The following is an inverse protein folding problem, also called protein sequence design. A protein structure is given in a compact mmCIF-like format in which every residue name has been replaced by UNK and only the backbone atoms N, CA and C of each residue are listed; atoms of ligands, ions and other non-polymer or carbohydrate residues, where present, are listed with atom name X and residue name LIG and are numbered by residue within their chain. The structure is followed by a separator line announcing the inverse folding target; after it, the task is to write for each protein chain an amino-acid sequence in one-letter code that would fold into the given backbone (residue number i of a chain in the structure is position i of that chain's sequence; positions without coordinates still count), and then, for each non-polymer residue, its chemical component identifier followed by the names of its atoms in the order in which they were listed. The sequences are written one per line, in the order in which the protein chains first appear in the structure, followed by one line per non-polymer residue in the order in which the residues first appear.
data_IF_692183042823
#
_entry.id   IF_692183042823
#
_cell.length_a   1.000
_cell.length_b   1.000
_cell.length_c   1.000
_cell.angle_alpha   90.00
_cell.angle_beta   90.00
_cell.angle_gamma   90.00
#
_symmetry.space_group_name_H-M   'P 1'
#
loop_
_entity.id
_entity.type
_entity.pdbx_description
1 polymer ?
#
# COMPACT_ATOMS: atom_id res chain seq x y z
N UNK A 1 -0.97 -35.86 -14.40
CA UNK A 1 -2.20 -35.89 -13.96
C UNK A 1 -2.46 -35.37 -12.55
N UNK A 2 -1.66 -35.45 -11.41
CA UNK A 2 -1.73 -34.70 -10.31
C UNK A 2 -2.22 -33.38 -10.13
N UNK A 3 -1.86 -32.29 -11.34
CA UNK A 3 -2.05 -30.98 -11.31
C UNK A 3 -3.40 -31.24 -11.79
N UNK A 4 -4.18 -31.68 -12.95
CA UNK A 4 -5.53 -31.77 -12.78
C UNK A 4 -6.62 -32.13 -12.22
N UNK A 5 -6.05 -32.80 -11.19
CA UNK A 5 -6.32 -33.18 -10.17
C UNK A 5 -7.14 -32.40 -9.34
N UNK A 6 -6.21 -31.44 -9.46
CA UNK A 6 -6.19 -30.23 -8.06
C UNK A 6 -6.97 -29.05 -8.80
N UNK A 7 -7.08 -29.04 -9.90
CA UNK A 7 -8.17 -28.06 -10.29
C UNK A 7 -9.22 -27.89 -10.60
N UNK A 8 -10.57 -26.70 -9.91
CA UNK A 8 -11.66 -27.10 -10.09
C UNK A 8 -12.59 -27.19 -11.39
N UNK A 9 -13.89 -27.46 -11.67
CA UNK A 9 -13.90 -27.94 -12.69
C UNK A 9 -14.13 -26.86 -13.51
N UNK A 10 -14.24 -25.03 -13.06
CA UNK A 10 -14.06 -23.64 -14.21
C UNK A 10 -12.34 -23.82 -14.73
N UNK A 11 -11.48 -24.22 -13.74
CA UNK A 11 -10.23 -23.60 -13.58
C UNK A 11 -9.96 -24.96 -15.60
N UNK A 12 -10.86 -26.52 -15.62
CA UNK A 12 -10.54 -27.16 -16.14
C UNK A 12 -10.98 -26.49 -17.80
N UNK A 13 -12.40 -26.33 -17.88
CA UNK A 13 -13.02 -25.55 -18.58
C UNK A 13 -12.40 -24.12 -19.09
N UNK A 14 -11.52 -23.57 -18.42
CA UNK A 14 -11.02 -22.19 -19.06
C UNK A 14 -9.85 -22.85 -19.53
N UNK A 15 -8.99 -24.07 -19.08
CA UNK A 15 -7.85 -24.31 -19.67
C UNK A 15 -8.35 -25.28 -20.95
N UNK A 16 -9.52 -25.83 -21.42
CA UNK A 16 -9.81 -26.46 -22.54
C UNK A 16 -9.83 -25.75 -23.58
N UNK A 17 -10.87 -24.34 -23.26
CA UNK A 17 -11.17 -23.42 -23.97
C UNK A 17 -9.73 -22.41 -25.01
N UNK A 18 -8.36 -22.73 -23.89
CA UNK A 18 -7.12 -21.69 -24.27
C UNK A 18 -6.42 -22.74 -24.73
N UNK A 19 -6.57 -23.95 -24.72
CA UNK A 19 -5.98 -25.09 -25.28
C UNK A 19 -6.63 -25.49 -26.85
N UNK A 20 -8.07 -24.53 -27.06
CA UNK A 20 -8.86 -24.98 -28.44
C UNK A 20 -9.63 -25.97 -28.41
N UNK A 21 -9.40 -26.65 -27.22
CA UNK A 21 -10.38 -28.30 -27.38
C UNK A 21 -11.45 -28.26 -27.38
N UNK A 22 -12.01 -28.72 -27.98
CA UNK A 22 -13.92 -28.86 -28.21
C UNK A 22 -14.25 -29.20 -27.04
N UNK A 23 -15.10 -28.89 -26.25
CA UNK A 23 -16.32 -28.72 -24.88
C UNK A 23 -17.22 -28.74 -25.10
N UNK A 24 -18.30 -29.81 -24.66
CA UNK A 24 -19.65 -29.67 -24.63
C UNK A 24 -20.05 -29.45 -23.50
N UNK A 25 -21.65 -28.69 -23.55
CA UNK A 25 -22.41 -28.17 -22.25
C UNK A 25 -22.60 -29.36 -21.23
N UNK A 26 -22.34 -29.18 -19.96
CA UNK A 26 -22.82 -30.27 -19.11
C UNK A 26 -21.58 -31.22 -19.48
N UNK A 27 -20.10 -31.13 -19.49
CA UNK A 27 -18.86 -31.97 -19.48
C UNK A 27 -18.94 -32.52 -18.66
N UNK A 28 -18.31 -33.44 -17.90
CA UNK A 28 -18.13 -34.01 -16.17
C UNK A 28 -16.37 -33.32 -15.97
N UNK A 29 -16.08 -33.37 -15.04
CA UNK A 29 -14.81 -32.90 -14.73
C UNK A 29 -13.78 -34.00 -15.37
N UNK A 30 -13.79 -35.07 -14.84
CA UNK A 30 -13.03 -36.22 -15.57
C UNK A 30 -12.94 -36.36 -16.89
N UNK A 31 -13.98 -36.32 -17.61
CA UNK A 31 -13.84 -36.34 -18.88
C UNK A 31 -13.21 -34.97 -19.41
N UNK A 32 -13.07 -33.76 -18.97
CA UNK A 32 -12.43 -32.73 -19.54
C UNK A 32 -10.63 -33.10 -18.82
N UNK A 33 -10.76 -33.97 -17.65
CA UNK A 33 -9.47 -33.96 -17.74
C UNK A 33 -8.67 -34.90 -18.65
N UNK A 34 -9.86 -35.75 -19.09
CA UNK A 34 -8.90 -36.84 -20.23
C UNK A 34 -8.30 -36.38 -21.68
N UNK A 35 -9.69 -35.51 -22.06
CA UNK A 35 -9.63 -34.29 -23.11
C UNK A 35 -8.18 -33.47 -23.16
N UNK A 36 -7.88 -33.07 -22.18
CA UNK A 36 -6.56 -32.32 -21.54
C UNK A 36 -5.49 -32.86 -21.36
N UNK A 37 -5.80 -34.45 -20.66
CA UNK A 37 -4.41 -35.28 -21.02
C UNK A 37 -4.02 -35.79 -22.26
N UNK A 38 -5.10 -36.18 -23.18
CA UNK A 38 -4.67 -36.39 -24.52
C UNK A 38 -4.23 -35.50 -25.53
N UNK A 39 -4.54 -34.12 -25.35
CA UNK A 39 -3.97 -33.22 -26.25
C UNK A 39 -3.03 -33.26 -25.66
N UNK A 40 -2.47 -32.64 -24.71
CA UNK A 40 -1.22 -32.43 -23.85
C UNK A 40 0.15 -33.94 -24.67
N UNK A 41 -0.80 -35.51 -24.57
CA UNK A 41 0.18 -36.50 -25.33
C UNK A 41 -0.10 -36.19 -26.78
N UNK A 42 -0.33 -35.74 -27.66
CA UNK A 42 -0.59 -35.54 -28.91
C UNK A 42 0.27 -34.65 -29.29
N UNK A 43 0.67 -33.52 -28.48
CA UNK A 43 1.51 -32.57 -28.64
C UNK A 43 2.95 -32.76 -28.29
N UNK A 44 2.82 -33.76 -27.55
CA UNK A 44 4.80 -34.32 -26.61
C UNK A 44 5.24 -32.78 -25.47
N UNK A 45 3.73 -32.58 -25.11
CA UNK A 45 4.02 -31.53 -24.10
C UNK A 45 3.62 -31.99 -22.71
N UNK A 46 4.10 -31.00 -21.68
CA UNK A 46 3.69 -31.29 -20.19
C UNK A 46 2.73 -30.29 -19.78
N UNK A 47 1.93 -30.72 -18.34
CA UNK A 47 1.98 -29.10 -17.73
C UNK A 47 2.68 -29.04 -16.61
N UNK A 48 2.84 -27.73 -16.15
CA UNK A 48 3.87 -27.97 -15.27
C UNK A 48 3.55 -26.11 -14.36
N UNK A 49 3.47 -25.92 -13.27
CA UNK A 49 3.79 -25.13 -12.45
C UNK A 49 5.11 -24.61 -11.86
N UNK A 50 5.10 -23.32 -11.51
CA UNK A 50 6.33 -22.79 -11.17
C UNK A 50 6.11 -21.64 -10.95
N UNK A 51 7.40 -20.72 -10.50
CA UNK A 51 7.20 -19.46 -9.89
C UNK A 51 7.85 -18.28 -10.91
N UNK A 52 7.58 -17.51 -11.25
CA UNK A 52 8.05 -16.42 -12.36
C UNK A 52 9.86 -15.92 -11.95
N UNK A 53 10.73 -15.83 -12.46
CA UNK A 53 12.03 -15.29 -12.09
C UNK A 53 12.77 -14.40 -13.52
N UNK A 54 12.17 -13.22 -13.48
CA UNK A 54 12.26 -12.16 -14.70
C UNK A 54 14.29 -11.55 -14.40
N UNK A 55 13.71 -11.80 -15.97
CA UNK A 55 15.79 -11.31 -15.73
C UNK A 55 15.55 -9.95 -16.58
N UNK A 56 16.88 -8.76 -16.29
CA UNK A 56 16.72 -7.80 -16.48
C UNK A 56 16.47 -7.15 -17.85
N UNK A 57 16.88 -8.36 -18.72
CA UNK A 57 16.45 -8.22 -20.77
C UNK A 57 15.06 -8.60 -20.77
N UNK A 58 14.31 -9.07 -20.09
CA UNK A 58 12.59 -9.16 -20.24
C UNK A 58 12.13 -11.00 -20.52
N UNK A 59 13.20 -11.34 -20.26
CA UNK A 59 12.60 -13.06 -20.31
C UNK A 59 12.87 -13.62 -18.90
N UNK A 60 12.44 -15.01 -19.07
CA UNK A 60 12.38 -15.31 -17.21
C UNK A 60 12.51 -16.79 -17.53
N UNK A 61 12.68 -17.35 -16.64
CA UNK A 61 12.17 -18.68 -15.56
C UNK A 61 11.15 -18.93 -14.91
N UNK A 62 10.52 -19.91 -15.05
CA UNK A 62 9.69 -20.39 -13.97
C UNK A 62 10.88 -21.63 -12.81
N UNK A 63 10.99 -21.02 -11.50
CA UNK A 63 11.26 -21.24 -10.56
C UNK A 63 10.71 -22.45 -9.59
N UNK A 64 11.30 -23.59 -9.23
CA UNK A 64 10.34 -24.05 -7.65
C UNK A 64 9.29 -24.96 -8.64
N UNK A 65 9.53 -25.45 -10.17
CA UNK A 65 8.62 -26.26 -11.09
C UNK A 65 8.03 -27.22 -10.36
N UNK A 66 7.21 -28.16 -10.41
CA UNK A 66 6.60 -29.23 -10.17
C UNK A 66 7.62 -30.40 -11.35
N UNK A 67 8.70 -29.87 -12.30
CA UNK A 67 9.34 -30.70 -13.13
C UNK A 67 10.43 -30.84 -12.47
N UNK A 68 10.84 -30.01 -11.50
CA UNK A 68 12.01 -29.50 -10.64
C UNK A 68 13.29 -29.45 -11.20
N UNK A 69 12.58 -28.84 -12.77
CA UNK A 69 13.61 -28.08 -13.99
C UNK A 69 12.94 -26.57 -13.69
N UNK A 70 14.28 -25.59 -14.32
CA UNK A 70 13.72 -24.35 -14.89
C UNK A 70 13.51 -24.25 -15.96
N UNK A 71 11.85 -23.24 -16.40
CA UNK A 71 10.99 -23.18 -17.30
C UNK A 71 11.38 -22.23 -17.79
N UNK A 72 11.68 -22.02 -19.62
CA UNK A 72 12.27 -20.73 -20.39
C UNK A 72 11.05 -20.20 -20.19
N UNK A 73 11.04 -18.74 -20.04
CA UNK A 73 9.28 -18.16 -20.52
C UNK A 73 10.05 -17.13 -21.41
N UNK A 74 9.47 -16.53 -22.51
CA UNK A 74 9.76 -15.62 -23.80
C UNK A 74 9.53 -14.34 -22.99
N UNK A 75 9.99 -13.27 -23.16
CA UNK A 75 9.83 -11.63 -23.22
C UNK A 75 8.40 -11.73 -23.97
N UNK A 76 8.17 -12.22 -24.89
CA UNK A 76 6.50 -11.70 -25.46
C UNK A 76 5.85 -12.16 -24.78
N UNK A 77 5.73 -13.44 -23.89
CA UNK A 77 4.86 -14.23 -22.93
C UNK A 77 4.40 -13.65 -21.74
N UNK A 78 6.24 -13.10 -21.44
CA UNK A 78 5.59 -12.37 -19.93
C UNK A 78 5.10 -10.60 -20.32
N UNK A 79 5.48 -10.34 -21.69
CA UNK A 79 5.28 -8.69 -22.06
C UNK A 79 3.56 -9.00 -22.41
N UNK A 80 2.88 -10.30 -23.02
CA UNK A 80 1.54 -9.82 -23.30
C UNK A 80 0.51 -9.83 -22.13
N UNK A 81 1.21 -11.15 -21.30
CA UNK A 81 0.51 -11.57 -20.04
C UNK A 81 0.59 -10.30 -18.65
N UNK A 82 1.15 -9.75 -18.68
CA UNK A 82 1.93 -8.58 -17.70
C UNK A 82 2.34 -9.37 -16.57
N UNK A 83 3.00 -10.30 -17.03
CA UNK A 83 3.60 -10.96 -15.76
C UNK A 83 4.86 -10.42 -15.32
N UNK A 84 5.16 -10.53 -14.20
CA UNK A 84 6.46 -9.83 -13.12
C UNK A 84 6.82 -11.20 -11.96
N UNK A 85 7.95 -11.06 -11.71
CA UNK A 85 8.88 -11.67 -10.71
C UNK A 85 7.79 -11.94 -9.55
N UNK A 86 7.69 -13.27 -9.63
CA UNK A 86 6.94 -14.19 -8.08
C UNK A 86 5.45 -14.49 -9.03
N UNK A 87 4.99 -14.29 -9.88
CA UNK A 87 4.00 -14.81 -10.54
C UNK A 87 4.03 -16.47 -10.59
N UNK A 88 2.80 -17.19 -10.51
CA UNK A 88 2.46 -18.36 -10.18
C UNK A 88 2.01 -18.55 -11.44
N UNK A 89 2.69 -19.32 -12.29
CA UNK A 89 2.15 -19.82 -13.86
C UNK A 89 2.17 -21.29 -13.86
N UNK A 90 0.81 -21.58 -14.74
CA UNK A 90 0.43 -22.25 -14.86
C UNK A 90 0.40 -22.89 -16.30
N UNK A 91 1.30 -23.59 -17.11
CA UNK A 91 1.47 -23.73 -18.60
C UNK A 91 1.64 -24.92 -19.18
N UNK A 92 1.05 -25.26 -20.80
CA UNK A 92 1.75 -26.22 -21.15
C UNK A 92 2.97 -26.18 -21.82
N UNK A 93 3.98 -26.99 -21.28
CA UNK A 93 5.56 -27.18 -20.83
C UNK A 93 6.36 -27.67 -22.41
N UNK A 94 7.08 -27.84 -23.17
CA UNK A 94 7.77 -28.58 -24.14
C UNK A 94 8.86 -28.84 -23.41
N UNK A 95 9.64 -30.25 -24.06
CA UNK A 95 10.91 -30.43 -24.11
C UNK A 95 11.90 -29.31 -24.64
N UNK A 96 12.96 -29.10 -24.13
CA UNK A 96 13.79 -28.54 -24.92
C UNK A 96 14.04 -29.13 -26.24
N UNK A 97 14.94 -28.73 -27.65
CA UNK A 97 14.52 -28.58 -29.04
C UNK A 97 15.87 -28.58 -29.37
N UNK A 98 16.84 -29.25 -30.15
CA UNK A 98 18.25 -28.88 -30.84
C UNK A 98 19.01 -28.54 -29.24
N UNK A 99 19.69 -27.61 -29.50
CA UNK A 99 21.36 -27.08 -28.45
C UNK A 99 19.77 -26.52 -27.21
N UNK A 100 18.89 -26.27 -27.14
CA UNK A 100 18.13 -25.84 -26.07
C UNK A 100 18.57 -26.77 -24.82
N UNK A 101 19.03 -26.48 -23.75
CA UNK A 101 19.44 -26.80 -22.15
C UNK A 101 17.67 -27.19 -21.17
N UNK A 102 16.89 -26.30 -21.01
CA UNK A 102 16.18 -25.71 -20.38
C UNK A 102 14.59 -26.14 -21.07
N UNK A 103 13.60 -26.40 -20.25
CA UNK A 103 12.15 -26.44 -20.53
C UNK A 103 11.88 -25.14 -20.99
N UNK A 104 10.21 -25.15 -21.70
CA UNK A 104 10.23 -23.88 -22.72
C UNK A 104 8.55 -24.09 -22.27
N UNK A 105 7.78 -22.74 -21.64
CA UNK A 105 6.55 -22.62 -21.54
C UNK A 105 6.32 -22.68 -23.10
N UNK A 106 5.43 -23.59 -23.70
CA UNK A 106 4.49 -23.04 -25.00
C UNK A 106 3.56 -22.08 -25.25
N UNK A 107 2.78 -22.68 -24.24
CA UNK A 107 1.25 -21.96 -23.93
C UNK A 107 0.94 -21.39 -22.54
N UNK A 108 0.98 -20.11 -21.92
CA UNK A 108 0.55 -20.17 -20.42
C UNK A 108 -1.20 -20.74 -20.38
N UNK A 109 -1.58 -20.92 -19.58
CA UNK A 109 -2.91 -21.54 -19.12
C UNK A 109 -3.79 -20.91 -18.15
N UNK A 110 -2.79 -20.81 -16.72
CA UNK A 110 -3.52 -19.32 -16.10
C UNK A 110 -1.72 -18.87 -15.47
N UNK A 111 -2.47 -17.68 -14.80
CA UNK A 111 -1.29 -17.14 -13.84
C UNK A 111 -1.77 -16.60 -12.35
N UNK A 112 -1.10 -17.04 -11.26
CA UNK A 112 -2.02 -16.85 -9.91
C UNK A 112 -3.10 -17.57 -9.57
N UNK A 113 -4.20 -16.60 -9.45
CA UNK A 113 -5.28 -17.41 -9.45
C UNK A 113 -6.31 -16.44 -10.72
N UNK A 114 -5.41 -15.99 -11.38
CA UNK A 114 -6.19 -14.75 -12.35
C UNK A 114 -6.52 -15.96 -14.06
N UNK A 115 -7.39 -15.51 -14.89
CA UNK A 115 -7.75 -16.41 -15.93
C UNK A 115 -7.25 -15.44 -16.93
N UNK A 116 -6.31 -16.12 -18.21
CA UNK A 116 -5.46 -14.82 -18.84
C UNK A 116 -6.28 -13.87 -19.67
N UNK A 117 -7.28 -13.92 -20.03
CA UNK A 117 -8.52 -12.90 -20.32
C UNK A 117 -8.16 -11.33 -19.24
N UNK A 118 -8.45 -12.21 -18.14
CA UNK A 118 -8.40 -10.61 -17.18
C UNK A 118 -6.70 -10.18 -16.90
N UNK A 119 -5.98 -11.40 -17.16
CA UNK A 119 -4.51 -10.64 -17.29
C UNK A 119 -4.19 -9.79 -18.34
N UNK A 120 -4.22 -10.25 -19.95
CA UNK A 120 -4.45 -9.09 -20.83
C UNK A 120 -5.03 -7.74 -21.02
N UNK A 121 -6.26 -8.05 -20.21
CA UNK A 121 -7.07 -7.00 -19.76
C UNK A 121 -6.62 -6.02 -18.66
N UNK A 122 -5.67 -6.29 -17.71
CA UNK A 122 -5.11 -5.67 -16.60
C UNK A 122 -4.17 -4.17 -17.45
N UNK A 123 -4.89 -3.23 -16.84
CA UNK A 123 -4.35 -1.57 -17.25
C UNK A 123 -2.62 -1.78 -16.07
N UNK A 124 -1.69 -1.26 -16.73
CA UNK A 124 -0.59 -1.15 -15.89
C UNK A 124 -0.70 0.22 -15.19
N UNK A 125 0.01 0.22 -13.76
CA UNK A 125 -0.45 1.06 -12.99
C UNK A 125 0.06 2.76 -13.45
N UNK A 126 0.94 2.40 -14.07
CA UNK A 126 1.48 4.01 -14.79
C UNK A 126 0.28 4.26 -15.89
N UNK A 127 -0.39 3.76 -16.21
CA UNK A 127 -1.41 4.02 -17.17
C UNK A 127 -3.08 3.96 -16.59
N UNK A 128 -3.01 4.10 -15.25
CA UNK A 128 -4.06 4.15 -14.67
C UNK A 128 -4.22 5.88 -14.38
N UNK A 129 -5.72 6.09 -14.76
CA UNK A 129 -5.73 7.45 -14.46
C UNK A 129 -6.27 8.03 -13.12
N UNK A 130 -5.31 8.89 -12.68
CA UNK A 130 -5.35 9.28 -11.48
C UNK A 130 -6.34 10.25 -10.96
N UNK A 131 -7.04 10.28 -10.10
CA UNK A 131 -7.99 11.28 -9.41
C UNK A 131 -7.68 11.83 -8.35
N UNK A 132 -8.88 12.63 -7.47
CA UNK A 132 -8.20 13.39 -5.92
C UNK A 132 -9.25 11.84 -5.29
N UNK A 133 -8.92 12.10 -3.93
CA UNK A 133 -9.75 11.08 -3.19
C UNK A 133 -11.57 11.38 -2.99
N UNK A 134 -12.21 10.44 -2.76
CA UNK A 134 -13.68 11.25 -3.00
C UNK A 134 -14.37 10.35 -1.86
N UNK A 135 -13.82 9.58 -1.45
CA UNK A 135 -14.09 8.50 -0.60
C UNK A 135 -13.43 8.18 0.84
N UNK A 136 -13.89 8.58 1.98
CA UNK A 136 -13.26 8.93 3.18
C UNK A 136 -13.34 7.49 3.77
N UNK A 137 -11.96 7.75 4.45
CA UNK A 137 -11.62 6.61 5.63
C UNK A 137 -12.39 7.32 6.95
N UNK A 138 -13.44 6.34 7.36
CA UNK A 138 -14.24 6.80 8.74
C UNK A 138 -13.02 6.21 10.18
N UNK A 139 -11.91 7.05 11.03
CA UNK A 139 -11.13 6.08 11.39
C UNK A 139 -12.41 6.85 12.97
N UNK A 140 -12.48 7.66 13.19
CA UNK A 140 -13.65 7.82 13.96
C UNK A 140 -14.75 6.71 14.85
N UNK A 141 -15.07 5.96 14.27
CA UNK A 141 -16.08 4.95 14.75
C UNK A 141 -16.23 4.64 16.39
N UNK A 142 -15.31 4.32 16.96
CA UNK A 142 -15.45 4.28 18.25
C UNK A 142 -15.20 5.23 19.00
N UNK A 143 -16.22 5.54 20.06
CA UNK A 143 -16.13 6.60 20.97
C UNK A 143 -15.08 6.78 21.46
N UNK A 144 -14.47 5.85 21.85
CA UNK A 144 -12.76 6.23 22.87
C UNK A 144 -11.84 6.63 21.75
N UNK A 145 -11.84 6.38 20.52
CA UNK A 145 -10.86 6.65 19.79
C UNK A 145 -10.89 7.96 19.12
N UNK A 146 -10.23 8.60 20.42
CA UNK A 146 -10.18 10.47 19.96
C UNK A 146 -8.55 10.67 18.69
N UNK A 147 -8.04 9.63 18.57
CA UNK A 147 -7.42 9.95 17.60
C UNK A 147 -7.78 10.03 15.97
N UNK A 148 -8.63 8.80 15.82
CA UNK A 148 -9.49 8.58 14.66
C UNK A 148 -10.39 9.88 14.25
N UNK A 149 -11.04 10.09 15.37
CA UNK A 149 -12.53 11.34 15.53
C UNK A 149 -11.92 12.69 15.58
N UNK A 150 -10.24 13.28 16.02
CA UNK A 150 -10.16 14.41 15.92
C UNK A 150 -9.87 14.53 13.89
N UNK A 151 -8.83 12.80 13.61
CA UNK A 151 -8.36 12.98 12.37
C UNK A 151 -10.00 13.04 10.90
N UNK A 152 -10.97 12.51 11.49
CA UNK A 152 -11.87 12.95 10.83
C UNK A 152 -12.27 14.31 10.59
N UNK A 153 -12.46 14.91 11.33
CA UNK A 153 -12.92 16.87 11.99
C UNK A 153 -11.56 17.46 11.46
N UNK A 154 -10.44 17.03 11.57
CA UNK A 154 -9.34 18.14 11.34
C UNK A 154 -8.53 17.93 9.88
N UNK A 155 -8.39 16.49 9.58
CA UNK A 155 -7.29 16.44 8.47
C UNK A 155 -8.02 14.50 8.15
N UNK A 156 -8.96 14.74 7.47
CA UNK A 156 -10.01 13.46 6.72
C UNK A 156 -9.11 13.22 5.97
N UNK A 157 -8.99 11.36 5.81
CA UNK A 157 -7.72 11.08 5.23
C UNK A 157 -9.32 10.43 4.09
N UNK A 158 -8.61 10.14 2.93
CA UNK A 158 -9.56 9.18 1.64
C UNK A 158 -8.80 8.12 1.05
N UNK A 159 -9.42 7.28 0.56
CA UNK A 159 -9.00 6.14 -0.36
C UNK A 159 -7.76 7.02 -1.58
N UNK A 160 -6.87 6.66 -1.53
CA UNK A 160 -5.58 7.23 -2.82
C UNK A 160 -4.79 8.29 -1.81
N UNK A 161 -5.03 8.45 -0.59
CA UNK A 161 -4.59 9.83 -0.10
C UNK A 161 -3.11 10.21 0.48
N UNK A 162 -2.13 10.99 -0.31
CA UNK A 162 -0.96 10.87 0.12
C UNK A 162 -0.80 11.52 1.51
N UNK A 163 -0.71 10.87 2.75
CA UNK A 163 -0.85 11.56 4.21
C UNK A 163 0.28 11.50 4.49
N UNK A 164 1.29 12.93 5.27
CA UNK A 164 2.26 12.62 6.04
C UNK A 164 2.07 13.05 7.37
N UNK A 165 2.33 12.40 8.29
CA UNK A 165 2.56 12.53 9.52
C UNK A 165 3.92 13.18 10.19
N UNK A 166 3.75 14.36 10.20
CA UNK A 166 5.08 15.13 10.54
C UNK A 166 5.18 15.38 12.09
N UNK A 167 6.32 14.33 12.74
CA UNK A 167 6.16 13.99 14.08
C UNK A 167 7.30 14.80 14.64
N UNK A 168 7.81 15.24 15.71
CA UNK A 168 9.61 15.69 16.28
C UNK A 168 9.49 13.99 16.89
N UNK A 169 10.31 13.46 17.26
CA UNK A 169 10.74 12.60 18.28
C UNK A 169 10.18 12.49 19.26
N UNK A 170 10.15 11.62 19.76
CA UNK A 170 8.94 11.61 21.16
C UNK A 170 7.69 12.10 21.24
N UNK A 171 7.01 11.99 20.12
CA UNK A 171 5.73 13.18 19.87
C UNK A 171 3.85 12.03 19.76
N UNK A 172 4.52 10.72 20.40
CA UNK A 172 3.78 9.41 19.98
C UNK A 172 3.83 9.07 18.58
N UNK A 173 4.53 9.16 17.68
CA UNK A 173 4.37 8.42 16.85
C UNK A 173 3.81 7.06 16.57
N UNK A 174 4.61 6.28 16.86
CA UNK A 174 4.19 4.63 17.02
C UNK A 174 2.54 4.29 17.43
N UNK A 175 2.54 4.93 18.35
CA UNK A 175 1.07 4.86 19.21
C UNK A 175 -0.20 5.53 17.94
N UNK A 176 0.53 6.49 17.50
CA UNK A 176 -0.46 7.12 16.75
C UNK A 176 -0.34 6.48 15.28
N UNK A 177 0.32 5.58 14.46
CA UNK A 177 0.52 4.52 13.57
C UNK A 177 -0.48 3.63 13.80
N UNK A 178 -0.65 2.70 15.17
CA UNK A 178 -0.98 1.69 15.68
C UNK A 178 -2.39 2.31 15.65
N UNK A 179 -3.60 3.47 16.20
CA UNK A 179 -4.47 3.98 16.60
C UNK A 179 -5.43 4.03 14.93
N UNK A 180 -4.14 4.66 14.06
CA UNK A 180 -4.75 4.83 12.31
C UNK A 180 -4.84 3.24 12.03
N UNK A 181 -4.11 2.26 12.21
CA UNK A 181 -4.10 1.15 11.55
C UNK A 181 -5.38 0.32 11.96
N UNK A 182 -5.97 0.34 13.77
CA UNK A 182 -6.80 -0.41 14.45
C UNK A 182 -8.32 0.18 13.39
N UNK A 183 -8.11 1.73 13.63
CA UNK A 183 -9.34 2.36 12.58
C UNK A 183 -9.79 1.61 11.38
N UNK A 184 -8.26 1.25 10.91
CA UNK A 184 -8.56 1.14 9.03
C UNK A 184 -9.20 0.12 8.97
N UNK A 185 -8.74 -1.05 9.88
CA UNK A 185 -8.97 -2.02 9.22
C UNK A 185 -10.68 -2.69 10.26
N UNK A 186 -10.76 -1.67 11.22
CA UNK A 186 -12.25 -1.55 11.96
C UNK A 186 -13.41 -1.43 10.81
N UNK A 187 -13.10 0.13 10.26
CA UNK A 187 -13.90 0.47 9.62
C UNK A 187 -13.93 0.68 7.83
N UNK A 188 -13.13 -0.47 7.51
CA UNK A 188 -13.02 -0.60 6.13
C UNK A 188 -12.15 -1.76 5.38
N UNK A 189 -13.29 -2.92 5.85
CA UNK A 189 -13.15 -4.11 5.13
C UNK A 189 -12.88 -4.53 4.11
N UNK A 190 -12.90 -3.55 2.80
CA UNK A 190 -12.51 -3.67 1.47
C UNK A 190 -11.10 -3.11 1.18
N UNK A 191 -10.37 -2.83 2.37
CA UNK A 191 -8.70 -2.09 1.82
C UNK A 191 -7.96 -3.48 2.68
N UNK A 192 -7.20 -3.15 1.95
CA UNK A 192 -5.57 -3.95 2.68
C UNK A 192 -4.85 -3.36 3.58
N UNK A 193 -4.96 -3.50 4.47
CA UNK A 193 -3.61 -2.51 5.51
C UNK A 193 -2.31 -2.97 5.92
N UNK A 194 -1.44 -2.21 5.18
CA UNK A 194 0.12 -2.63 5.50
C UNK A 194 0.49 -1.70 6.01
N UNK A 195 1.51 -2.37 6.96
CA UNK A 195 2.23 -1.66 8.03
C UNK A 195 4.60 -1.80 7.27
N UNK A 196 4.29 -1.01 7.08
CA UNK A 196 5.91 -1.03 6.67
C UNK A 196 7.40 -0.12 7.59
N UNK A 197 8.40 -0.81 8.33
CA UNK A 197 9.24 -0.38 9.11
C UNK A 197 9.82 -0.42 8.31
N UNK A 198 10.74 0.70 8.67
CA UNK A 198 12.19 0.90 8.23
C UNK A 198 13.09 1.82 9.12
N UNK A 199 14.40 0.95 9.73
CA UNK A 199 15.56 1.11 10.01
C UNK A 199 14.59 1.67 11.93
N UNK A 200 13.47 0.92 11.74
CA UNK A 200 12.93 1.00 13.35
C UNK A 200 13.63 0.03 14.65
N UNK A 201 13.40 0.23 15.88
CA UNK A 201 13.71 -0.89 17.06
C UNK A 201 12.95 -2.05 16.69
N UNK A 202 13.33 -3.18 16.81
CA UNK A 202 12.87 -4.40 17.26
C UNK A 202 11.62 -4.20 18.21
N UNK A 203 12.05 -4.09 19.28
CA UNK A 203 10.57 -3.72 20.09
C UNK A 203 9.73 -2.94 19.90
N UNK A 204 10.12 -1.86 18.79
CA UNK A 204 8.66 -1.57 18.54
C UNK A 204 8.11 -2.08 17.45
N UNK A 205 8.86 -2.76 16.48
CA UNK A 205 8.49 -3.66 15.24
C UNK A 205 7.07 -4.77 15.56
N UNK A 206 7.78 -5.26 17.34
CA UNK A 206 7.11 -6.50 18.16
C UNK A 206 5.83 -5.84 18.37
N UNK A 207 5.95 -4.64 19.52
CA UNK A 207 4.67 -4.04 19.88
C UNK A 207 3.61 -3.40 18.82
N UNK A 208 4.08 -3.60 17.73
CA UNK A 208 2.97 -2.92 16.31
C UNK A 208 2.14 -4.11 16.19
N UNK A 209 2.89 -5.18 16.01
CA UNK A 209 2.52 -6.52 15.73
C UNK A 209 1.72 -7.32 16.46
N UNK A 210 1.88 -6.70 17.91
CA UNK A 210 1.50 -7.15 19.01
C UNK A 210 -0.17 -6.65 19.09
N UNK A 211 -0.06 -5.15 18.49
CA UNK A 211 -1.30 -4.39 19.34
C UNK A 211 -2.54 -4.31 17.68
N UNK A 212 -1.67 -4.55 16.68
CA UNK A 212 -2.62 -4.24 15.63
C UNK A 212 -2.87 -5.49 14.71
N UNK A 213 -3.84 -6.06 14.77
CA UNK A 213 -3.89 -7.57 14.53
C UNK A 213 -4.88 -7.43 13.27
N UNK A 214 -4.62 -8.40 12.16
CA UNK A 214 -5.23 -7.69 11.00
C UNK A 214 -4.65 -7.15 9.44
N UNK A 215 -3.69 -6.09 10.12
CA UNK A 215 -2.62 -5.89 9.17
C UNK A 215 -1.59 -6.38 8.54
N UNK A 216 -0.90 -6.56 7.71
CA UNK A 216 0.04 -7.05 7.04
C UNK A 216 1.31 -6.36 7.56
N UNK A 217 2.14 -7.06 8.82
CA UNK A 217 3.80 -6.31 8.53
C UNK A 217 4.74 -6.58 8.30
N UNK A 218 5.60 -5.54 7.59
CA UNK A 218 6.65 -5.44 7.02
C UNK A 218 7.90 -5.05 7.55
N UNK A 219 8.97 -5.40 8.07
CA UNK A 219 9.43 -4.55 8.86
C UNK A 219 11.09 -5.07 8.43
N UNK A 220 12.29 -4.13 7.92
CA UNK A 220 13.48 -3.97 8.31
C UNK A 220 14.26 -3.49 9.18
N UNK A 221 14.47 -3.91 10.49
CA UNK A 221 14.83 -2.78 11.88
C UNK A 221 16.35 -2.65 11.05
N UNK A 222 16.85 -1.72 12.42
CA UNK A 222 17.89 -1.04 11.97
C UNK A 222 19.03 -1.78 12.36
N UNK A 223 18.76 -3.04 13.14
CA UNK A 223 19.83 -3.92 12.65
C UNK A 223 20.37 -4.79 10.88
N UNK A 224 19.82 -4.30 10.22
CA UNK A 224 19.43 -5.30 8.80
C UNK A 224 20.38 -3.62 8.25
N UNK A 225 20.95 -4.21 7.00
CA UNK A 225 22.01 -3.08 5.41
C UNK A 225 20.96 -2.61 4.70
N UNK A 226 21.48 -0.94 5.05
CA UNK A 226 20.54 -0.05 4.13
C UNK A 226 19.69 -0.59 2.95
N UNK A 227 20.65 -1.72 1.99
CA UNK A 227 20.41 -2.05 0.82
C UNK A 227 18.61 -2.87 1.26
N UNK A 228 18.78 -3.89 2.60
CA UNK A 228 17.84 -4.63 2.77
C UNK A 228 16.02 -3.63 2.99
N UNK A 229 16.62 -2.62 3.31
CA UNK A 229 15.21 -1.31 3.75
C UNK A 229 15.29 -1.32 1.80
N UNK A 230 15.74 -0.84 1.23
CA UNK A 230 15.12 -0.33 -0.14
C UNK A 230 15.01 -1.77 -1.18
N UNK A 231 15.00 -3.03 -0.63
CA UNK A 231 14.74 -3.94 -1.04
C UNK A 231 13.32 -4.55 -0.77
N UNK A 232 13.25 -4.12 0.73
CA UNK A 232 11.78 -4.45 1.03
C UNK A 232 11.01 -3.32 0.49
N UNK A 233 11.25 -2.26 0.61
CA UNK A 233 10.36 -1.16 0.13
C UNK A 233 9.92 -1.08 -1.29
N UNK A 234 11.14 -1.98 -1.81
CA UNK A 234 10.54 -1.88 -3.57
C UNK A 234 9.38 -3.13 -3.56
N UNK A 235 9.84 -3.95 -3.36
CA UNK A 235 9.09 -5.10 -3.37
C UNK A 235 7.19 -4.83 -2.81
N UNK A 236 7.79 -3.96 -1.88
CA UNK A 236 6.34 -3.96 -1.29
C UNK A 236 5.30 -2.98 -2.22
N UNK A 237 6.28 -1.66 -2.52
CA UNK A 237 5.46 -1.36 -3.38
C UNK A 237 5.08 -1.63 -4.93
N UNK A 238 5.74 -2.76 -5.56
CA UNK A 238 4.99 -2.80 -6.64
C UNK A 238 4.27 -4.29 -6.22
N UNK A 239 3.90 -5.06 -4.84
CA UNK A 239 2.91 -5.55 -4.51
C UNK A 239 1.88 -4.98 -4.55
N UNK A 240 2.05 -3.65 -3.84
CA UNK A 240 0.66 -2.44 -3.77
C UNK A 240 0.30 -2.20 -4.97
N UNK A 241 0.97 -1.86 -5.88
CA UNK A 241 0.44 -1.20 -7.14
C UNK A 241 0.02 -2.56 -7.94
N UNK A 242 0.06 -3.68 -7.78
CA UNK A 242 -0.59 -4.94 -8.63
C UNK A 242 -1.65 -5.00 -8.00
N UNK A 243 -1.95 -4.77 -7.03
CA UNK A 243 -3.28 -4.90 -6.25
C UNK A 243 -4.08 -3.77 -6.64
N UNK A 244 -3.50 -2.83 -6.94
CA UNK A 244 -4.48 -1.88 -7.39
C UNK A 244 -5.09 -1.82 -8.77
N UNK A 245 -3.92 -2.43 -9.82
CA UNK A 245 -4.57 -2.57 -10.81
C UNK A 245 -5.26 -3.78 -10.93
N UNK A 246 -5.35 -4.42 -10.07
CA UNK A 246 -6.86 -5.49 -9.75
C UNK A 246 -7.87 -4.96 -9.56
N UNK A 247 -7.83 -3.95 -8.94
CA UNK A 247 -9.56 -3.03 -8.49
C UNK A 247 -9.05 -3.08 -6.94
N UNK A 248 -8.20 -3.30 -6.15
CA UNK A 248 -8.03 -3.27 -5.01
C UNK A 248 -7.79 -2.03 -3.79
N UNK A 249 -7.81 -2.14 -2.66
CA UNK A 249 -7.85 -0.74 -2.33
C UNK A 249 -6.87 -1.15 -1.66
N UNK A 250 -5.69 -0.25 -1.39
CA UNK A 250 -4.27 -0.59 -0.43
C UNK A 250 -4.13 0.25 -0.01
N UNK A 251 -3.68 0.00 1.44
CA UNK A 251 -3.62 1.53 2.42
C UNK A 251 -1.90 0.99 2.92
N UNK A 252 -1.23 1.88 3.01
CA UNK A 252 0.64 1.39 3.41
C UNK A 252 0.73 2.84 4.40
N UNK A 253 0.62 1.94 5.62
CA UNK A 253 1.51 2.81 6.82
C UNK A 253 2.71 3.09 6.77
N UNK A 254 3.70 4.26 6.20
CA UNK A 254 5.22 3.67 6.26
C UNK A 254 5.46 4.69 8.11
N UNK A 255 6.86 3.90 8.25
CA UNK A 255 7.26 4.37 9.51
C UNK A 255 8.68 3.99 9.50
N UNK A 256 9.67 5.01 8.54
CA UNK A 256 9.59 6.14 8.04
C UNK A 256 10.47 6.75 6.82
N UNK A 257 9.46 7.59 6.06
CA UNK A 257 9.85 8.21 5.10
C UNK A 257 11.41 8.60 5.23
N UNK A 258 11.89 9.39 6.05
CA UNK A 258 13.12 9.97 6.83
C UNK A 258 14.44 9.20 6.63
N UNK A 259 13.59 8.22 7.17
CA UNK A 259 15.11 6.66 7.22
C UNK A 259 15.05 5.77 5.89
N UNK A 260 14.07 5.70 5.40
CA UNK A 260 14.11 5.44 3.59
C UNK A 260 15.07 6.45 2.89
N UNK A 261 14.41 7.68 3.06
CA UNK A 261 15.67 8.45 2.33
C UNK A 261 16.79 8.41 2.70
N UNK A 262 17.16 8.31 3.67
CA UNK A 262 18.93 7.87 4.82
C UNK A 262 19.47 7.08 4.09
N UNK A 263 18.27 6.03 3.81
CA UNK A 263 18.85 4.32 3.71
C UNK A 263 19.35 4.57 1.78
N UNK A 264 18.50 5.32 0.84
CA UNK A 264 18.83 5.65 -0.64
C UNK A 264 20.29 6.76 -0.59
N UNK A 265 19.98 8.06 -0.06
CA UNK A 265 21.19 8.56 0.24
C UNK A 265 22.82 7.60 0.94
N UNK A 266 22.33 6.70 1.30
CA UNK A 266 23.50 5.98 2.12
C UNK A 266 24.17 4.73 0.90
N UNK A 267 23.20 4.34 0.21
CA UNK A 267 23.30 3.19 -0.53
C UNK A 267 23.68 3.13 -2.24
N UNK A 268 23.19 4.64 -2.46
CA UNK A 268 22.94 5.03 -4.26
C UNK A 268 24.66 5.27 -4.44
N UNK A 269 25.10 5.79 -5.42
CA UNK A 269 26.31 6.22 -6.36
C UNK A 269 25.90 7.59 -5.91
N UNK A 270 27.08 8.57 -5.40
CA UNK A 270 27.06 10.11 -5.55
C UNK A 270 27.18 10.68 -7.02
N UNK A 271 26.28 11.33 -7.38
CA UNK A 271 25.86 12.40 -8.42
C UNK A 271 27.01 13.16 -8.66
N UNK A 272 27.64 13.40 -7.34
CA UNK A 272 28.95 14.74 -7.03
C UNK A 272 28.25 15.50 -7.06
N UNK A 273 27.04 16.26 -6.85
CA UNK A 273 25.74 17.34 -6.65
C UNK A 273 25.58 16.59 -4.64
N UNK A 274 26.04 18.11 -4.07
CA UNK A 274 25.04 17.63 -2.76
C UNK A 274 24.33 19.27 -2.46
N UNK A 275 23.10 19.00 -2.17
CA UNK A 275 22.29 19.70 -1.61
C UNK A 275 22.69 20.33 -0.03
N UNK A 276 21.75 21.24 0.54
CA UNK A 276 22.13 21.77 2.30
C UNK A 276 21.74 20.27 2.86
N UNK A 277 22.26 20.12 4.13
CA UNK A 277 22.45 18.65 4.61
C UNK A 277 23.31 17.25 4.34
N UNK A 278 23.89 17.47 3.15
CA UNK A 278 24.45 16.50 2.33
C UNK A 278 23.86 15.54 1.70
N UNK A 279 22.33 15.64 1.43
CA UNK A 279 22.13 14.79 0.38
C UNK A 279 22.39 14.88 -0.70
N UNK A 280 22.52 14.07 -1.45
CA UNK A 280 21.90 13.85 -3.05
C UNK A 280 20.89 13.96 -3.46
N UNK A 281 20.87 15.00 -4.51
CA UNK A 281 19.46 15.11 -5.01
C UNK A 281 18.94 13.89 -5.90
N UNK A 282 19.88 12.66 -6.18
CA UNK A 282 19.14 11.73 -7.11
C UNK A 282 18.84 10.55 -5.87
N UNK A 283 19.14 10.80 -4.39
CA UNK A 283 18.68 9.79 -3.49
C UNK A 283 17.62 10.63 -3.03
N UNK A 284 16.77 11.25 -3.33
CA UNK A 284 15.70 11.55 -2.96
C UNK A 284 14.33 11.13 -4.26
N UNK A 285 15.17 10.88 -5.33
CA UNK A 285 13.91 10.14 -6.53
C UNK A 285 13.17 9.33 -6.19
N UNK A 286 13.92 8.25 -5.52
CA UNK A 286 13.28 7.07 -5.43
C UNK A 286 12.15 6.95 -4.31
N UNK A 287 12.20 7.57 -3.29
CA UNK A 287 11.58 7.87 -1.42
C UNK A 287 10.36 8.87 -2.45
N UNK A 288 10.85 9.84 -3.41
CA UNK A 288 9.74 10.41 -3.75
C UNK A 288 8.55 9.33 -4.86
N UNK A 289 9.30 8.81 -5.66
CA UNK A 289 8.44 8.00 -6.22
C UNK A 289 7.34 7.21 -6.02
N UNK A 290 8.20 6.62 -4.21
CA UNK A 290 7.65 5.97 -3.49
C UNK A 290 6.04 6.48 -2.75
N UNK A 291 6.65 7.51 -2.20
CA UNK A 291 5.32 8.43 -1.88
C UNK A 291 4.52 9.04 -2.81
N UNK A 292 4.81 9.34 -3.60
CA UNK A 292 4.08 9.89 -5.09
C UNK A 292 3.40 8.75 -6.00
N UNK A 293 3.24 7.53 -5.32
CA UNK A 293 3.05 6.20 -6.16
C UNK A 293 1.55 6.55 -5.74
N UNK A 294 1.18 7.15 -4.48
CA UNK A 294 -0.23 6.89 -4.10
C UNK A 294 -0.92 7.82 -4.75
N UNK A 295 -2.51 7.56 -5.08
CA UNK A 295 -3.35 7.97 -5.74
C UNK A 295 -4.70 6.75 -5.60
N UNK A 296 -5.55 8.01 -5.89
CA UNK A 296 -7.28 7.54 -6.37
C UNK A 296 -7.17 7.20 -7.73
N UNK A 297 -7.40 5.95 -8.48
CA UNK A 297 -7.40 5.35 -9.41
C UNK A 297 -9.37 5.57 -9.97
N UNK A 298 -9.70 6.58 -11.22
CA UNK A 298 -10.68 6.60 -11.79
C UNK A 298 -11.20 4.89 -12.23
N UNK A 299 -12.82 4.90 -11.87
CA UNK A 299 -13.12 3.17 -12.12
C UNK A 299 -12.47 1.73 -11.47
N UNK A 300 -11.68 2.24 -10.57
CA UNK A 300 -10.56 0.87 -10.48
C UNK A 300 -10.21 1.42 -8.50
N UNK A 301 -9.09 0.50 -7.95
CA UNK A 301 -8.70 0.49 -6.66
C UNK A 301 -7.98 1.63 -6.17
N UNK A 302 -7.75 1.68 -5.11
CA UNK A 302 -6.41 2.87 -5.06
C UNK A 302 -5.39 2.32 -3.84
N UNK A 303 -4.56 3.11 -4.06
CA UNK A 303 -3.20 3.30 -3.32
C UNK A 303 -3.03 4.71 -2.32
N UNK A 304 -3.26 4.17 -0.90
CA UNK A 304 -3.11 5.20 0.28
C UNK A 304 -1.51 4.85 0.67
N UNK A 305 -1.11 5.87 0.88
CA UNK A 305 0.22 5.76 1.71
C UNK A 305 0.02 6.80 2.70
N UNK A 306 0.17 6.70 3.99
CA UNK A 306 0.06 7.54 5.42
C UNK A 306 1.78 7.00 5.70
N UNK A 307 3.10 8.12 5.94
CA UNK A 307 3.87 8.09 5.92
C UNK A 307 4.40 9.43 7.03
N UNK A 308 5.31 8.93 7.92
CA UNK A 308 5.70 9.54 9.33
C UNK A 308 7.36 10.16 8.18
N UNK A 309 7.23 11.27 9.06
CA UNK A 309 8.54 12.29 8.53
C UNK A 309 8.86 12.92 9.82
N UNK A 310 10.16 13.13 10.09
CA UNK A 310 11.01 13.34 11.55
C UNK A 310 11.20 14.83 11.09
N UNK A 311 10.90 15.74 12.13
CA UNK A 311 11.07 17.10 12.22
C UNK A 311 11.80 17.56 13.45
N UNK A 312 12.31 18.35 14.00
CA UNK A 312 12.84 19.32 15.07
C UNK A 312 14.24 18.13 15.23
N UNK A 313 14.72 17.25 14.64
CA UNK A 313 15.61 16.23 14.91
C UNK A 313 17.28 16.74 15.55
N UNK A 314 17.26 18.33 15.15
CA UNK A 314 18.62 18.86 14.59
C UNK A 314 19.42 18.42 13.47
N UNK A 315 19.00 17.69 13.04
CA UNK A 315 19.93 17.40 11.70
C UNK A 315 19.64 17.98 10.28
N UNK A 316 19.90 19.16 10.18
CA UNK A 316 20.09 19.56 8.46
C UNK A 316 19.74 18.84 7.57
N UNK A 317 19.77 17.60 7.56
CA UNK A 317 19.08 16.54 6.42
C UNK A 317 17.89 16.32 6.60
N UNK A 318 17.14 16.12 7.80
CA UNK A 318 16.08 15.90 8.07
C UNK A 318 15.25 17.10 7.41
N UNK A 319 15.41 18.19 8.04
CA UNK A 319 14.80 19.33 7.45
C UNK A 319 14.62 19.75 6.12
N UNK A 320 15.74 19.28 5.21
CA UNK A 320 15.97 19.27 3.65
C UNK A 320 14.85 18.40 3.45
N UNK A 321 15.24 16.88 3.81
CA UNK A 321 14.15 15.56 3.38
C UNK A 321 12.32 16.51 3.59
N UNK A 322 12.23 16.71 4.70
CA UNK A 322 11.14 17.22 5.01
C UNK A 322 10.55 18.29 3.92
N UNK A 323 11.34 19.44 4.05
CA UNK A 323 10.61 20.69 3.01
C UNK A 323 10.50 19.79 1.19
N UNK A 324 11.30 18.97 1.27
CA UNK A 324 11.32 18.28 -0.62
C UNK A 324 10.10 17.22 -0.20
N UNK A 325 9.29 16.57 0.97
CA UNK A 325 8.19 16.15 0.67
C UNK A 325 7.44 16.86 1.38
N UNK A 326 7.26 17.69 1.69
CA UNK A 326 5.92 18.73 2.12
C UNK A 326 5.04 19.29 0.98
N UNK A 327 5.78 19.23 -0.45
CA UNK A 327 5.21 19.68 -1.71
C UNK A 327 4.57 18.43 -2.11
N UNK A 328 5.14 17.04 -1.94
CA UNK A 328 4.01 15.92 -2.93
C UNK A 328 2.99 15.58 -2.16
N UNK A 329 2.70 15.65 -0.65
CA UNK A 329 1.30 15.09 -0.04
C UNK A 329 0.59 16.79 -0.13
N UNK A 330 -0.80 15.48 0.05
CA UNK A 330 -2.00 16.09 0.23
C UNK A 330 -2.70 15.90 1.46
N UNK A 331 -2.33 15.57 2.41
CA UNK A 331 -2.58 15.45 3.81
C UNK A 331 -1.48 15.86 4.67
N UNK A 332 -1.85 16.92 5.68
CA UNK A 332 -0.94 16.86 6.61
C UNK A 332 -1.44 17.02 7.86
N UNK A 333 -0.63 15.88 8.85
CA UNK A 333 -0.76 15.68 10.05
C UNK A 333 0.06 15.80 10.87
N UNK A 334 0.31 17.18 11.79
CA UNK A 334 1.42 17.41 12.93
C UNK A 334 1.27 17.13 13.89
N UNK A 335 2.21 16.65 14.43
CA UNK A 335 2.34 15.88 15.96
C UNK A 335 3.48 16.76 16.52
N UNK A 336 3.08 17.74 17.75
CA UNK A 336 3.75 18.99 18.73
C UNK A 336 4.09 17.80 19.97
N UNK A 337 5.63 18.26 19.83
CA UNK A 337 6.40 18.00 21.16
C UNK A 337 5.61 18.92 22.33
N UNK A 338 5.45 19.80 21.90
CA UNK A 338 4.97 20.72 23.81
C UNK A 338 2.93 19.89 23.78
N UNK A 339 2.38 19.68 22.98
CA UNK A 339 1.24 18.99 23.58
C UNK A 339 1.97 17.50 23.96
N UNK A 340 2.85 16.62 23.69
CA UNK A 340 3.35 15.34 24.28
C UNK A 340 3.89 15.51 25.66
N UNK A 341 4.81 17.05 26.12
CA UNK A 341 5.35 17.07 26.57
C UNK A 341 4.18 17.72 27.97
N UNK A 342 3.33 18.13 28.17
CA UNK A 342 2.06 18.25 28.62
C UNK A 342 1.21 16.74 29.12
N UNK A 343 1.33 15.98 28.40
CA UNK A 343 0.98 14.91 27.96
C UNK A 343 -0.66 14.91 27.42
N UNK A 344 -0.55 15.92 26.58
CA UNK A 344 -2.04 16.05 25.84
C UNK A 344 -1.64 14.81 25.21
N UNK A 345 -2.55 13.82 24.67
CA UNK A 345 -2.54 12.84 23.45
C UNK A 345 -4.44 12.50 22.94
N UNK A 346 -4.22 12.47 21.96
CA UNK A 346 -2.95 12.45 20.61
C UNK A 346 -2.56 13.80 20.16
N UNK A 347 -1.41 14.14 20.66
CA UNK A 347 -0.71 15.40 20.50
C UNK A 347 -0.30 15.84 19.11
N UNK A 348 -1.44 16.05 18.40
CA UNK A 348 -2.06 16.61 16.95
C UNK A 348 -2.62 17.96 16.98
N UNK A 349 -1.08 19.27 16.46
CA UNK A 349 -1.73 20.14 16.46
C UNK A 349 -2.57 20.73 15.16
N UNK A 350 -3.71 20.69 15.85
CA UNK A 350 -5.14 21.31 15.03
C UNK A 350 -5.21 21.74 13.96
N UNK A 351 -4.10 23.24 14.88
CA UNK A 351 -4.36 24.58 14.07
C UNK A 351 -3.27 24.23 12.31
N UNK A 352 -2.57 23.32 12.44
CA UNK A 352 -1.81 23.34 11.30
C UNK A 352 -2.04 22.47 10.36
N UNK A 353 -2.59 21.40 10.83
CA UNK A 353 -3.59 20.25 10.37
C UNK A 353 -4.11 20.68 9.02
N UNK A 354 -4.04 19.28 8.16
CA UNK A 354 -5.43 19.79 7.17
C UNK A 354 -5.08 18.97 6.10
N UNK A 355 -6.16 18.60 4.99
CA UNK A 355 -6.22 18.05 4.16
C UNK A 355 -6.73 18.94 2.92
N UNK A 356 -5.97 18.69 2.01
CA UNK A 356 -5.96 19.45 0.58
C UNK A 356 -7.62 18.55 0.01
N UNK A 357 -8.40 19.88 -0.60
CA UNK A 357 -9.64 19.65 -1.05
C UNK A 357 -10.36 18.27 0.04
N UNK A 358 -10.97 19.38 1.21
CA UNK A 358 -11.51 18.27 1.88
C UNK A 358 -12.73 18.00 1.89
N UNK A 359 -12.83 19.07 0.80
CA UNK A 359 -14.45 19.18 0.32
C UNK A 359 -15.26 17.62 -0.88
N UNK A 360 -14.32 17.32 -1.18
CA UNK A 360 -14.50 15.88 -1.73
C UNK A 360 -14.66 14.67 -0.63
N UNK A 361 -14.27 14.92 0.15
CA UNK A 361 -14.66 13.86 0.86
C UNK A 361 -15.42 13.86 2.07
N UNK A 362 -16.14 15.32 2.10
CA UNK A 362 -16.89 15.21 3.20
C UNK A 362 -18.37 15.75 2.36
N UNK A 363 -19.84 15.49 3.20
CA UNK A 363 -20.88 16.52 2.79
C UNK A 363 -20.88 17.71 2.90
N UNK A 364 -21.41 18.30 2.00
CA UNK A 364 -21.40 19.85 2.29
C UNK A 364 -22.39 20.80 3.90
N UNK A 365 -23.05 19.95 4.16
CA UNK A 365 -23.38 20.37 5.68
C UNK A 365 -22.33 20.25 6.55
N UNK A 366 -21.65 19.03 6.39
CA UNK A 366 -20.76 18.67 7.71
C UNK A 366 -19.37 19.01 7.16
N UNK A 367 -19.40 19.70 6.23
CA UNK A 367 -17.80 20.84 5.69
C UNK A 367 -17.95 21.97 6.58
N UNK A 368 -18.95 22.61 6.56
CA UNK A 368 -19.44 23.87 6.89
C UNK A 368 -19.79 24.31 8.44
N UNK A 369 -19.72 23.16 8.97
CA UNK A 369 -20.08 22.82 10.43
C UNK A 369 -18.77 22.71 11.09
N UNK A 370 -18.01 21.70 10.16
CA UNK A 370 -16.11 21.45 11.11
C UNK A 370 -15.46 23.13 10.68
N UNK A 371 -15.83 23.64 9.26
CA UNK A 371 -15.07 24.81 9.22
C UNK A 371 -15.64 25.99 10.47
N UNK A 372 -16.64 25.69 11.19
CA UNK A 372 -17.55 26.78 12.09
C UNK A 372 -15.96 25.86 13.10
N UNK A 373 -16.17 24.96 13.45
CA UNK A 373 -15.21 23.91 14.73
C UNK A 373 -13.95 24.48 14.48
N UNK A 374 -13.42 24.54 13.60
CA UNK A 374 -12.02 25.39 12.95
C UNK A 374 -11.85 26.55 13.69
N UNK A 375 -12.47 27.67 13.23
CA UNK A 375 -12.89 28.99 13.65
C UNK A 375 -12.97 29.07 15.51
N UNK A 376 -14.05 28.71 15.94
CA UNK A 376 -14.06 28.57 17.50
C UNK A 376 -12.74 27.84 18.45
N UNK A 377 -12.32 26.69 17.84
CA UNK A 377 -10.87 26.44 18.25
C UNK A 377 -9.88 27.63 17.94
N UNK A 378 -9.68 28.26 16.82
CA UNK A 378 -8.54 29.52 16.35
C UNK A 378 -9.22 30.68 17.43
N UNK A 379 -10.00 31.04 18.02
CA UNK A 379 -10.37 32.10 19.32
C UNK A 379 -9.65 31.33 20.48
N UNK A 380 -9.08 30.26 20.89
CA UNK A 380 -8.18 30.45 21.80
C UNK A 380 -7.20 30.68 21.96
N UNK A 381 -6.46 30.88 22.98
CA UNK A 381 -5.29 31.62 23.28
C UNK A 381 -4.11 30.67 22.55
N UNK A 382 -4.26 29.73 22.75
CA UNK A 382 -2.93 28.60 22.33
C UNK A 382 -3.56 27.23 21.91
N UNK A 383 -2.92 26.80 21.08
CA UNK A 383 -2.53 25.29 20.90
C UNK A 383 -3.25 24.64 22.00
N UNK A 384 -2.36 24.27 22.91
CA UNK A 384 -2.73 23.82 23.64
C UNK A 384 -3.97 23.67 24.72
N UNK A 385 -4.92 24.91 24.83
CA UNK A 385 -6.04 25.02 25.41
C UNK A 385 -6.99 25.05 24.36
N UNK A 386 -6.62 25.02 23.00
CA UNK A 386 -7.46 24.43 21.83
C UNK A 386 -7.78 22.90 21.73
N UNK A 387 -6.34 22.36 21.60
CA UNK A 387 -6.34 20.94 21.63
C UNK A 387 -7.19 20.17 22.99
N UNK A 388 -6.78 20.62 24.06
CA UNK A 388 -7.56 20.17 25.10
C UNK A 388 -8.81 20.34 25.30
N UNK A 389 -9.62 21.58 24.84
CA UNK A 389 -10.75 21.94 24.55
C UNK A 389 -11.87 21.05 23.62
N UNK A 390 -11.13 20.64 22.39
CA UNK A 390 -11.36 19.63 21.37
C UNK A 390 -11.26 18.09 22.31
N UNK A 391 -10.40 17.74 22.78
CA UNK A 391 -10.36 16.57 23.17
C UNK A 391 -11.56 16.36 24.55
N UNK A 392 -11.78 17.35 25.40
CA UNK A 392 -12.76 17.22 26.06
C UNK A 392 -14.17 17.36 25.53
N UNK A 393 -14.51 17.81 24.70
CA UNK A 393 -15.43 17.80 23.79
C UNK A 393 -15.90 16.63 23.14
N UNK A 394 -14.83 15.96 22.22
CA UNK A 394 -14.86 14.74 22.24
C UNK A 394 -15.11 13.50 22.76
N UNK A 395 -14.43 13.49 24.27
CA UNK A 395 -15.29 12.41 25.28
C UNK A 395 -16.76 12.58 26.06
N UNK A 396 -16.69 13.91 26.04
CA UNK A 396 -18.09 14.28 26.33
C UNK A 396 -19.44 13.77 25.06
N UNK A 397 -18.99 13.47 24.10
CA UNK A 397 -20.10 13.15 22.89
C UNK A 397 -19.99 11.85 22.31
N UNK A 398 -20.81 11.61 22.16
CA UNK A 398 -20.94 9.70 21.36
C UNK A 398 -20.20 9.99 20.06
N UNK A 399 -20.47 10.47 19.71
CA UNK A 399 -19.67 10.67 17.78
C UNK A 399 -19.43 12.31 17.39
N UNK A 400 -18.98 12.14 16.37
CA UNK A 400 -18.45 13.36 15.57
C UNK A 400 -19.90 14.34 15.38
N UNK A 401 -20.76 13.98 14.89
CA UNK A 401 -21.92 14.19 14.32
C UNK A 401 -22.45 14.89 15.46
N UNK A 402 -22.66 14.54 16.60
CA UNK A 402 -23.28 15.15 17.83
C UNK A 402 -22.42 16.61 18.47
N UNK A 403 -21.21 16.08 18.31
CA UNK A 403 -20.40 17.08 18.51
C UNK A 403 -20.32 18.10 18.45
N UNK A 404 -20.63 18.26 16.67
CA UNK A 404 -20.86 19.44 15.86
C UNK A 404 -22.41 19.80 16.13
N UNK A 405 -23.13 18.98 16.15
CA UNK A 405 -24.71 19.92 16.75
C UNK A 405 -24.70 20.63 17.84
N UNK A 406 -23.89 20.44 18.90
CA UNK A 406 -23.62 21.09 19.92
C UNK A 406 -22.58 22.16 20.20
N UNK A 407 -22.02 22.86 19.08
CA UNK A 407 -21.35 23.90 18.90
C UNK A 407 -22.04 24.58 19.04
N UNK A 408 -21.64 26.35 19.51
CA UNK A 408 -20.26 25.97 20.36
C UNK A 408 -20.06 25.55 21.88
N UNK A 409 -21.79 25.50 22.38
CA UNK A 409 -21.40 25.09 23.89
C UNK A 409 -20.83 24.09 24.42
N UNK A 410 -20.35 22.72 23.29
CA UNK A 410 -19.59 21.92 24.02
C UNK A 410 -18.03 22.29 24.00
N UNK A 411 -18.20 22.84 22.93
CA UNK A 411 -16.43 23.39 23.82
C UNK A 411 -15.93 24.62 24.53
N UNK A 412 -16.78 25.14 25.40
CA UNK A 412 -17.21 26.44 26.12
C UNK A 412 -17.22 25.81 27.48
N UNK A 413 -17.80 24.53 27.79
CA UNK A 413 -18.26 24.21 28.80
C UNK A 413 -16.84 23.54 29.79
#
# INVERSE_FOLDING_TARGET
MDILNKLLLKDLQEIAKVMEIETVVGQKKDELKKLISHSLEENNTELAYGILDTAPEGFGFLKETTLGKNIYMSASQIKRFKLRRGDQVLGEVRKPIGEEKNFAIRRVLKANDNDLAALESRIPYEELIPTYPTEQFKLGIEQDNISGRILDLISPIGKGQRALIIAPPKAGKTTFISSIANALIEGQKDSEVWILLIDERPEEVTDIKENVEGATVFASTFDDDPKNHIKVTEEIIEKAKMKVEDGENVVILLDSLTRLARAYNIVMPSSGKLLSGGIDPTALYHPKNFFGAARNIKNGGSLTIIATILVDTGSKMDEVIYEEFKSTGNCDIYLDRQLAEFRIFPAIDITKSGTRKEELLLDKNQIDEIWNLRRLLNDYDNKVSATSALIKAIKTTRDNDELLAQLPKVLYK
#
